data_IF_936367872742
#
_entry.id   IF_936367872742
#
_cell.length_a   1.000
_cell.length_b   1.000
_cell.length_c   1.000
_cell.angle_alpha   90.00
_cell.angle_beta   90.00
_cell.angle_gamma   90.00
#
_symmetry.space_group_name_H-M   'P 1'
#
loop_
_entity.id
_entity.type
_entity.pdbx_description
1 polymer ?
#
# COMPACT_ATOMS: atom_id res chain seq x y z
N UNK A 1 -2.26 61.92 9.53
CA UNK A 1 -1.52 60.36 10.34
C UNK A 1 0.16 61.09 10.65
N UNK A 2 0.34 60.73 11.83
CA UNK A 2 1.89 60.88 11.92
C UNK A 2 2.62 60.03 11.47
N UNK A 3 3.87 60.27 10.59
CA UNK A 3 4.56 59.67 9.68
C UNK A 3 5.44 58.09 10.64
N UNK A 4 5.12 58.30 11.84
CA UNK A 4 5.56 56.85 12.65
C UNK A 4 4.50 56.13 12.43
N UNK A 5 3.15 56.93 12.74
CA UNK A 5 1.61 55.82 13.01
C UNK A 5 1.94 54.72 11.49
N UNK A 6 2.61 55.98 10.37
CA UNK A 6 2.35 55.19 8.95
C UNK A 6 3.65 53.77 8.96
N UNK A 7 4.02 54.18 9.50
CA UNK A 7 5.92 52.92 9.43
C UNK A 7 5.61 51.93 10.37
N UNK A 8 4.66 52.30 11.86
CA UNK A 8 4.38 50.84 12.44
C UNK A 8 3.46 50.22 11.55
N UNK A 9 2.39 50.82 11.15
CA UNK A 9 1.02 50.22 10.30
C UNK A 9 1.81 49.26 9.50
N UNK A 10 2.61 49.68 8.82
CA UNK A 10 3.78 48.80 7.51
C UNK A 10 4.48 47.55 7.99
N UNK A 11 5.33 47.83 8.82
CA UNK A 11 5.63 46.78 10.06
C UNK A 11 4.82 46.12 10.06
N UNK A 12 3.88 46.16 10.76
CA UNK A 12 2.62 45.41 11.65
C UNK A 12 2.38 44.28 9.72
N UNK A 13 1.67 45.18 8.81
CA UNK A 13 1.63 44.52 7.74
C UNK A 13 2.43 43.68 6.98
N UNK A 14 3.54 43.99 7.42
CA UNK A 14 5.09 42.96 7.19
C UNK A 14 4.84 41.96 8.03
N UNK A 15 4.86 41.43 9.39
CA UNK A 15 5.14 40.77 10.10
C UNK A 15 3.30 39.67 9.73
N UNK A 16 2.35 40.45 9.53
CA UNK A 16 1.33 39.58 8.83
C UNK A 16 1.39 39.29 8.17
N UNK A 17 1.90 39.50 7.04
CA UNK A 17 2.06 39.10 5.82
C UNK A 17 3.46 37.79 5.55
N UNK A 18 3.96 37.37 6.62
CA UNK A 18 4.91 36.73 6.85
C UNK A 18 4.35 35.84 7.41
N UNK A 19 3.68 36.00 8.25
CA UNK A 19 2.84 34.85 9.08
C UNK A 19 1.88 34.15 8.53
N UNK A 20 0.53 35.09 7.12
CA UNK A 20 0.06 34.36 5.89
C UNK A 20 0.63 33.55 5.25
N UNK A 21 2.01 33.75 5.10
CA UNK A 21 2.81 33.39 4.21
C UNK A 21 3.43 31.67 5.02
N UNK A 22 3.42 31.78 6.01
CA UNK A 22 3.95 30.40 7.21
C UNK A 22 2.32 29.95 7.28
N UNK A 23 0.99 30.30 7.13
CA UNK A 23 0.47 29.50 7.15
C UNK A 23 -0.48 28.84 6.06
N UNK A 24 -0.46 29.18 5.01
CA UNK A 24 -0.31 28.88 3.78
C UNK A 24 0.98 27.41 3.55
N UNK A 25 2.19 27.92 3.91
CA UNK A 25 2.97 26.81 3.36
C UNK A 25 2.94 25.51 4.89
N UNK A 26 2.48 25.89 5.75
CA UNK A 26 2.55 24.79 6.62
C UNK A 26 1.22 23.76 6.48
N UNK A 27 -0.04 24.71 5.91
CA UNK A 27 -0.76 24.29 5.35
C UNK A 27 -0.72 22.99 4.23
N UNK A 28 -0.11 23.60 3.14
CA UNK A 28 0.39 22.46 1.98
C UNK A 28 1.09 21.28 2.73
N UNK A 29 2.22 21.27 3.34
CA UNK A 29 3.23 20.61 4.09
C UNK A 29 2.50 19.58 4.76
N UNK A 30 1.69 20.32 5.66
CA UNK A 30 0.93 19.17 6.46
C UNK A 30 0.25 18.24 5.63
N UNK A 31 -1.06 18.94 5.11
CA UNK A 31 -1.64 17.72 3.97
C UNK A 31 -1.26 17.06 3.30
N UNK A 32 0.00 17.36 2.30
CA UNK A 32 0.81 16.39 1.65
C UNK A 32 1.13 15.00 2.42
N UNK A 33 1.58 15.63 3.91
CA UNK A 33 2.57 14.44 4.65
C UNK A 33 1.23 13.92 5.51
N UNK A 34 -0.08 14.24 6.04
CA UNK A 34 -0.50 13.49 6.58
C UNK A 34 -0.92 11.76 5.81
N UNK A 35 -1.28 11.29 6.88
CA UNK A 35 -1.61 9.94 5.86
C UNK A 35 -3.35 9.74 5.93
N UNK A 36 -4.18 9.19 5.17
CA UNK A 36 -5.53 9.14 5.07
C UNK A 36 -6.18 8.21 6.46
N UNK A 37 -5.00 6.95 6.31
CA UNK A 37 -5.45 5.81 7.96
C UNK A 37 -5.67 6.44 8.53
N UNK A 38 -5.29 7.86 9.10
CA UNK A 38 -4.72 8.52 10.34
C UNK A 38 -5.84 9.22 10.50
N UNK A 39 -6.15 9.73 9.52
CA UNK A 39 -7.24 10.99 9.01
C UNK A 39 -8.91 10.44 9.72
N UNK A 40 -8.85 9.18 9.54
CA UNK A 40 -9.77 8.35 9.60
C UNK A 40 -9.78 7.84 11.00
N UNK A 41 -9.07 7.65 11.34
CA UNK A 41 -8.72 7.46 13.22
C UNK A 41 -9.20 8.67 13.85
N UNK A 42 -8.54 9.59 13.34
CA UNK A 42 -9.27 10.90 14.21
C UNK A 42 -10.63 11.35 14.00
N UNK A 43 -10.64 11.29 13.02
CA UNK A 43 -12.36 10.91 12.83
C UNK A 43 -12.87 10.50 13.69
N UNK A 44 -12.68 8.91 14.25
CA UNK A 44 -13.02 7.98 14.65
C UNK A 44 -13.07 8.86 16.38
N UNK A 45 -12.51 9.58 16.55
CA UNK A 45 -11.47 10.10 17.67
C UNK A 45 -12.69 11.31 17.99
N UNK A 46 -13.32 11.68 17.17
CA UNK A 46 -14.29 12.94 17.21
C UNK A 46 -12.99 14.25 17.29
N UNK A 47 -12.08 14.31 16.62
CA UNK A 47 -11.01 15.12 16.78
C UNK A 47 -11.85 16.48 15.67
N UNK A 48 -11.99 18.00 16.34
CA UNK A 48 -12.01 18.97 15.95
C UNK A 48 -11.11 19.03 14.66
N UNK A 49 -11.84 19.08 13.17
CA UNK A 49 -11.50 19.71 12.37
C UNK A 49 -10.97 18.39 11.11
N UNK A 50 -10.88 17.46 11.75
CA UNK A 50 -10.51 16.22 10.90
C UNK A 50 -11.30 15.77 9.98
N UNK A 51 -12.94 16.45 9.65
CA UNK A 51 -13.71 15.98 8.61
C UNK A 51 -13.18 17.16 7.71
N UNK A 52 -12.59 18.30 8.13
CA UNK A 52 -11.89 19.31 6.74
C UNK A 52 -10.95 18.77 6.21
N UNK A 53 -9.99 18.15 6.91
CA UNK A 53 -8.78 17.82 6.21
C UNK A 53 -9.18 16.17 5.44
N UNK A 54 -10.44 15.43 6.21
CA UNK A 54 -10.61 14.68 4.75
C UNK A 54 -11.10 15.15 3.70
N UNK A 55 -12.27 16.00 4.05
CA UNK A 55 -12.40 16.85 2.47
C UNK A 55 -11.30 17.36 1.77
N UNK A 56 -10.35 17.82 2.96
CA UNK A 56 -9.16 18.36 1.64
C UNK A 56 -8.01 17.52 1.07
N UNK A 57 -8.20 16.62 1.40
CA UNK A 57 -7.19 15.42 0.97
C UNK A 57 -7.75 14.42 -0.34
N UNK A 58 -9.54 14.73 0.36
CA UNK A 58 -10.09 13.79 -0.74
C UNK A 58 -10.24 14.87 -2.63
N UNK A 59 -9.50 16.02 -2.37
CA UNK A 59 -9.91 17.35 -3.11
C UNK A 59 -8.11 18.02 -2.85
N UNK A 60 -6.60 16.64 -2.65
CA UNK A 60 -5.73 17.35 -2.72
C UNK A 60 -5.16 18.36 -3.30
N UNK A 61 -5.82 18.05 -5.01
CA UNK A 61 -4.69 19.33 -6.01
C UNK A 61 -5.59 20.47 -5.71
N UNK A 62 -6.81 20.68 -5.09
CA UNK A 62 -7.35 22.21 -5.56
C UNK A 62 -7.05 22.76 -4.36
N UNK A 63 -6.56 21.80 -3.17
CA UNK A 63 -6.11 22.08 -1.59
C UNK A 63 -4.61 22.64 -2.12
N UNK A 64 -3.87 22.01 -2.27
CA UNK A 64 -3.12 22.72 -2.68
C UNK A 64 -2.30 24.03 -3.25
N UNK A 65 -3.50 23.53 -4.61
CA UNK A 65 -3.28 24.97 -5.34
C UNK A 65 -3.65 26.05 -5.14
N UNK A 66 -4.76 25.84 -3.71
CA UNK A 66 -5.53 27.34 -2.76
C UNK A 66 -4.14 27.42 -1.91
N UNK A 67 -3.36 26.76 -1.62
CA UNK A 67 -2.13 26.68 -0.71
C UNK A 67 -1.30 28.03 -1.67
N UNK A 68 -0.69 27.12 -2.59
CA UNK A 68 0.27 27.94 -3.73
C UNK A 68 -0.46 29.58 -4.07
N UNK A 69 -1.82 29.54 -4.34
CA UNK A 69 -2.42 31.03 -4.48
C UNK A 69 -2.06 31.50 -3.41
N UNK A 70 -1.95 31.25 -2.27
CA UNK A 70 -1.88 31.79 -0.93
C UNK A 70 -0.63 32.54 -0.62
N UNK A 71 0.13 31.70 -0.70
CA UNK A 71 1.65 31.91 -1.03
C UNK A 71 2.25 32.74 -1.93
N UNK A 72 1.57 32.68 -2.86
CA UNK A 72 1.88 33.67 -3.90
C UNK A 72 1.02 35.09 -3.77
N UNK A 73 0.10 35.40 -3.42
CA UNK A 73 -0.38 36.61 -3.12
C UNK A 73 0.44 36.66 -1.86
N UNK A 74 0.91 36.22 -0.39
CA UNK A 74 1.31 36.67 0.74
C UNK A 74 3.09 37.20 0.08
N UNK A 75 3.85 36.46 -1.14
CA UNK A 75 5.13 36.93 -1.11
C UNK A 75 4.91 37.88 -1.92
N UNK A 76 4.48 38.36 -3.60
CA UNK A 76 4.08 39.67 -3.92
C UNK A 76 3.60 40.60 -3.00
N UNK A 77 2.71 40.69 -1.85
CA UNK A 77 2.44 41.68 -0.96
C UNK A 77 3.86 41.94 -0.20
N UNK A 78 4.25 40.96 0.26
CA UNK A 78 5.12 40.81 0.93
C UNK A 78 6.65 41.84 0.45
N UNK A 79 6.99 41.47 -0.95
CA UNK A 79 7.58 42.41 -1.65
C UNK A 79 7.47 43.51 -2.06
N UNK A 80 6.10 43.74 -2.56
CA UNK A 80 5.39 45.25 -2.86
C UNK A 80 5.68 46.22 -1.70
N UNK A 81 4.94 45.60 -0.21
CA UNK A 81 4.78 46.84 0.85
C UNK A 81 6.50 46.82 1.74
N UNK A 82 6.64 45.63 1.83
CA UNK A 82 7.56 44.89 2.87
C UNK A 82 9.15 45.68 2.25
N UNK A 83 9.27 45.95 1.11
CA UNK A 83 10.48 46.70 1.14
C UNK A 83 11.05 47.90 1.34
N UNK A 84 10.08 48.74 0.15
CA UNK A 84 9.85 50.04 0.72
C UNK A 84 10.00 50.66 2.56
N UNK A 85 9.02 49.91 3.53
CA UNK A 85 8.82 50.26 4.48
C UNK A 85 10.01 50.05 4.95
N UNK A 86 11.05 48.38 5.12
CA UNK A 86 11.86 48.35 5.76
C UNK A 86 13.47 49.32 5.38
N UNK A 87 13.36 49.45 3.97
CA UNK A 87 14.02 50.92 3.11
C UNK A 87 14.16 51.92 3.77
N UNK A 88 12.69 52.72 4.25
CA UNK A 88 12.44 53.91 5.38
C UNK A 88 12.51 53.72 6.39
N UNK A 89 12.90 52.82 7.20
CA UNK A 89 13.20 52.46 8.49
C UNK A 89 14.36 52.46 8.65
N UNK A 90 15.53 51.95 7.53
CA UNK A 90 16.95 51.25 7.72
C UNK A 90 17.59 53.31 6.92
N UNK A 91 16.95 53.72 6.44
CA UNK A 91 17.13 55.14 5.86
C UNK A 91 18.13 56.31 6.52
N UNK A 92 17.37 56.44 7.84
CA UNK A 92 18.57 56.87 9.03
C UNK A 92 19.58 56.70 8.78
N UNK A 93 20.01 55.39 9.43
CA UNK A 93 21.02 55.24 9.57
C UNK A 93 22.54 55.26 8.98
N UNK A 94 21.70 54.86 7.48
CA UNK A 94 22.72 55.06 6.44
C UNK A 94 23.08 56.27 5.80
N UNK A 95 22.26 57.75 6.01
CA UNK A 95 22.38 58.71 6.58
C UNK A 95 23.48 59.35 7.55
N UNK A 96 23.78 58.56 8.39
CA UNK A 96 24.37 58.82 9.55
C UNK A 96 26.07 58.45 9.54
N UNK A 97 25.92 57.97 8.09
CA UNK A 97 27.67 57.51 7.83
C UNK A 97 28.20 58.52 6.93
N UNK A 98 29.60 58.66 6.67
CA UNK A 98 30.82 59.73 6.16
C UNK A 98 30.28 59.95 4.49
N UNK A 99 29.97 61.34 4.78
CA UNK A 99 29.83 61.49 2.82
C UNK A 99 30.19 61.24 1.88
N UNK A 100 31.15 59.87 2.08
CA UNK A 100 32.24 59.72 0.83
C UNK A 100 31.79 59.31 0.10
N UNK A 101 30.73 58.88 0.00
CA UNK A 101 29.95 57.93 -1.04
C UNK A 101 28.70 58.54 -1.62
N UNK A 102 28.51 59.22 -1.29
CA UNK A 102 27.37 60.26 -1.94
C UNK A 102 25.42 59.86 -1.41
N UNK A 103 24.53 60.31 -1.75
CA UNK A 103 23.33 60.05 -1.51
C UNK A 103 22.90 59.27 -2.08
N UNK A 104 22.83 58.65 -3.02
CA UNK A 104 22.37 57.98 -4.12
C UNK A 104 23.03 56.34 -3.55
N UNK A 105 24.62 56.48 -3.03
CA UNK A 105 24.77 55.31 -2.38
C UNK A 105 24.01 54.44 -1.21
N UNK A 106 24.04 55.57 -0.13
CA UNK A 106 23.53 55.32 0.96
C UNK A 106 22.26 55.03 0.97
N UNK A 107 21.33 55.05 -0.14
CA UNK A 107 19.84 54.78 -0.59
C UNK A 107 19.76 53.47 -1.57
N UNK A 108 20.82 53.16 -1.97
CA UNK A 108 20.82 52.34 -2.99
C UNK A 108 21.42 51.20 -1.66
N UNK A 109 21.72 51.35 -0.88
CA UNK A 109 22.39 50.23 0.44
C UNK A 109 21.45 50.38 1.24
N UNK A 110 20.94 51.27 1.50
CA UNK A 110 19.16 51.12 2.61
C UNK A 110 18.66 49.87 2.07
N UNK A 111 18.03 50.18 0.83
CA UNK A 111 17.07 49.55 0.23
C UNK A 111 17.65 47.82 -0.42
N UNK A 112 19.44 47.60 -0.41
CA UNK A 112 19.91 46.36 -0.91
C UNK A 112 20.16 45.52 0.99
N UNK A 113 20.03 46.55 1.67
CA UNK A 113 20.43 45.53 3.17
C UNK A 113 18.22 45.39 3.74
N UNK A 114 17.74 46.10 3.25
CA UNK A 114 16.37 45.79 3.51
C UNK A 114 15.60 44.90 2.71
N UNK A 115 16.14 43.83 1.64
CA UNK A 115 15.99 43.43 0.71
C UNK A 115 16.38 41.96 1.25
N UNK A 116 17.66 41.90 1.67
CA UNK A 116 18.44 41.05 2.36
C UNK A 116 17.45 40.35 3.66
N UNK A 117 17.30 41.87 4.82
CA UNK A 117 16.83 41.28 5.44
C UNK A 117 15.13 40.41 5.56
N UNK A 118 14.49 41.74 5.20
CA UNK A 118 13.21 40.29 4.36
C UNK A 118 13.28 39.39 3.74
N UNK A 119 14.00 38.62 3.04
CA UNK A 119 14.45 38.07 1.90
C UNK A 119 14.77 37.09 3.68
N UNK A 120 15.72 36.93 3.75
CA UNK A 120 15.77 36.28 4.96
C UNK A 120 14.98 35.45 6.20
N UNK A 121 13.88 36.82 6.50
CA UNK A 121 13.13 36.58 7.19
C UNK A 121 11.52 36.25 6.73
N UNK A 122 11.71 36.17 5.62
CA UNK A 122 10.61 35.78 4.41
C UNK A 122 11.00 34.36 4.26
N UNK A 123 12.15 33.44 4.24
CA UNK A 123 12.55 32.70 3.83
C UNK A 123 12.79 31.71 5.21
N UNK A 124 13.28 32.12 6.16
CA UNK A 124 12.92 31.36 7.61
C UNK A 124 11.87 31.29 8.40
N UNK A 125 11.29 32.17 8.39
CA UNK A 125 9.83 32.29 9.36
C UNK A 125 8.59 31.95 8.36
N UNK A 126 8.64 32.73 7.15
CA UNK A 126 7.81 32.73 6.50
C UNK A 126 7.55 31.39 5.88
N UNK A 127 8.69 30.52 5.41
CA UNK A 127 8.52 28.92 4.67
C UNK A 127 9.16 27.77 5.65
N UNK A 128 10.75 28.00 5.72
CA UNK A 128 11.80 26.92 6.77
C UNK A 128 10.84 26.42 7.65
N UNK A 129 10.62 27.19 8.52
CA UNK A 129 10.20 27.18 10.29
C UNK A 129 8.81 26.23 10.02
N UNK A 130 7.60 26.79 9.18
CA UNK A 130 6.36 26.27 9.08
C UNK A 130 6.68 24.77 8.44
N UNK A 131 7.38 24.89 7.35
CA UNK A 131 7.50 23.57 6.66
C UNK A 131 8.16 22.25 7.45
N UNK A 132 9.04 22.51 8.51
CA UNK A 132 9.85 22.18 9.44
C UNK A 132 8.93 21.76 10.65
N UNK A 133 8.11 22.63 10.74
CA UNK A 133 6.66 22.26 12.15
C UNK A 133 5.71 21.34 11.49
N UNK A 134 5.50 21.57 9.82
CA UNK A 134 4.37 21.01 9.55
C UNK A 134 4.70 19.18 8.94
N UNK A 135 5.99 19.01 8.65
CA UNK A 135 6.65 17.48 8.89
C UNK A 135 6.48 16.98 10.21
N UNK A 136 6.81 17.88 11.03
CA UNK A 136 7.26 17.08 12.38
C UNK A 136 5.61 17.01 12.58
N UNK A 137 4.96 17.74 12.70
CA UNK A 137 3.45 17.28 13.51
C UNK A 137 2.46 17.89 12.21
N UNK A 138 2.62 16.60 11.60
CA UNK A 138 1.69 16.91 9.97
C UNK A 138 -0.15 17.23 10.86
N UNK A 139 -0.27 15.76 11.29
CA UNK A 139 -1.77 15.65 11.98
C UNK A 139 -2.37 17.10 12.80
N UNK A 140 -1.71 17.44 13.59
CA UNK A 140 -2.26 18.75 14.25
C UNK A 140 -2.39 19.80 14.04
N UNK A 141 -1.07 20.02 12.75
CA UNK A 141 -1.16 21.32 11.91
C UNK A 141 -2.27 21.58 10.84
N UNK A 142 -2.33 19.97 10.16
CA UNK A 142 -3.96 20.01 9.36
C UNK A 142 -5.20 20.24 9.78
N UNK A 143 -5.18 19.87 11.42
CA UNK A 143 -6.69 20.03 11.79
C UNK A 143 -6.72 21.17 12.16
N UNK A 144 -5.58 22.19 12.35
CA UNK A 144 -6.04 23.50 13.08
C UNK A 144 -5.88 24.59 11.51
N UNK A 145 -5.46 24.08 10.71
CA UNK A 145 -5.26 25.45 9.26
C UNK A 145 -6.22 25.00 8.35
N UNK A 146 -6.64 23.45 7.88
CA UNK A 146 -7.39 23.66 7.02
C UNK A 146 -9.09 23.58 6.74
N UNK A 147 -9.35 23.84 8.20
CA UNK A 147 -10.89 24.57 8.01
C UNK A 147 -10.99 26.00 7.45
N UNK A 148 -9.90 27.01 7.66
CA UNK A 148 -9.95 28.34 7.30
C UNK A 148 -9.38 28.31 5.92
N UNK A 149 -8.03 26.89 5.37
CA UNK A 149 -7.82 27.05 3.84
C UNK A 149 -9.02 26.65 3.05
N UNK A 150 -9.39 25.96 3.21
CA UNK A 150 -11.42 25.43 2.73
C UNK A 150 -11.97 26.51 2.57
N UNK A 151 -11.85 27.29 3.33
CA UNK A 151 -13.50 28.45 2.98
C UNK A 151 -12.36 29.72 1.99
N UNK A 152 -10.74 29.65 2.42
CA UNK A 152 -10.46 30.48 1.26
C UNK A 152 -10.26 29.81 -0.17
N UNK A 153 -9.91 28.58 -0.26
CA UNK A 153 -10.33 27.91 -1.63
C UNK A 153 -11.50 28.08 -2.18
N UNK A 154 -12.68 27.83 -1.54
CA UNK A 154 -14.15 28.28 -1.38
C UNK A 154 -13.79 29.99 -2.47
N UNK A 155 -13.44 30.70 -1.63
CA UNK A 155 -13.81 32.48 -2.47
C UNK A 155 -12.78 32.15 -2.97
N UNK A 156 -11.88 31.78 -3.48
CA UNK A 156 -10.68 32.16 -4.73
C UNK A 156 -10.78 30.60 -5.74
N UNK A 157 -12.14 30.42 -5.70
CA UNK A 157 -12.03 29.16 -6.53
C UNK A 157 -12.21 29.37 -8.17
N UNK A 158 -12.70 30.60 -8.64
CA UNK A 158 -12.59 30.81 -9.66
C UNK A 158 -11.42 31.15 -10.22
N UNK A 159 -10.59 31.90 -9.81
CA UNK A 159 -9.21 32.10 -9.38
C UNK A 159 -8.28 30.87 -9.49
N UNK A 160 -8.44 29.95 -8.76
CA UNK A 160 -7.73 28.72 -8.98
C UNK A 160 -7.97 27.81 -9.92
N UNK A 161 -9.30 27.91 -10.18
CA UNK A 161 -9.73 27.03 -11.52
C UNK A 161 -9.26 27.95 -13.16
N UNK A 162 -9.02 28.90 -13.20
CA UNK A 162 -8.39 29.71 -14.16
C UNK A 162 -7.26 29.17 -14.29
N UNK A 163 -6.57 29.33 -12.99
CA UNK A 163 -4.67 28.99 -13.11
C UNK A 163 -4.70 27.51 -13.45
N UNK A 164 -5.43 26.36 -13.01
CA UNK A 164 -5.81 24.99 -13.07
C UNK A 164 -6.01 24.66 -14.70
N UNK A 165 -6.96 25.74 -14.99
CA UNK A 165 -7.10 25.20 -16.80
C UNK A 165 -6.01 26.06 -17.72
N UNK A 166 -5.14 26.66 -17.23
CA UNK A 166 -4.31 27.29 -18.12
C UNK A 166 -2.88 26.28 -17.70
N UNK A 167 -2.93 25.69 -16.98
CA UNK A 167 -1.74 24.76 -16.44
C UNK A 167 -2.17 23.22 -17.15
N UNK A 168 -3.40 23.17 -17.29
CA UNK A 168 -3.94 21.57 -18.02
C UNK A 168 -3.95 21.90 -19.49
N UNK A 169 -4.10 23.37 -20.00
CA UNK A 169 -4.20 23.72 -21.55
C UNK A 169 -2.03 23.38 -21.59
N UNK A 170 -1.46 24.02 -21.33
CA UNK A 170 -0.17 24.08 -21.42
C UNK A 170 0.29 22.31 -21.07
N UNK A 171 -0.05 21.36 -20.14
CA UNK A 171 0.03 20.12 -20.24
C UNK A 171 -0.42 19.22 -21.78
N UNK A 172 -1.69 20.08 -22.09
CA UNK A 172 -2.40 19.25 -23.50
C UNK A 172 -1.38 20.06 -24.36
N UNK A 173 -0.73 21.36 -24.81
CA UNK A 173 0.09 21.73 -26.11
C UNK A 173 0.87 20.69 -26.00
N UNK A 174 1.94 20.21 -25.13
CA UNK A 174 3.09 18.93 -24.84
C UNK A 174 3.10 17.92 -25.00
N UNK A 175 1.47 17.85 -25.30
CA UNK A 175 0.79 16.15 -25.55
C UNK A 175 1.37 15.45 -25.00
N UNK A 176 1.14 15.77 -23.44
CA UNK A 176 1.61 14.88 -22.00
C UNK A 176 -0.40 14.55 -22.23
N UNK A 177 -0.33 13.47 -21.90
CA UNK A 177 -1.70 11.98 -21.13
C UNK A 177 -1.59 13.94 -20.05
N UNK A 178 -3.19 13.42 -19.88
CA UNK A 178 -3.51 14.18 -18.66
C UNK A 178 -3.09 13.11 -17.19
N UNK A 179 -2.73 13.57 -16.37
CA UNK A 179 -2.66 12.41 -15.27
C UNK A 179 -3.79 12.01 -14.80
N UNK A 180 -3.78 10.22 -14.75
CA UNK A 180 -4.72 9.50 -14.66
C UNK A 180 -4.66 9.49 -13.00
N UNK A 181 -5.41 10.14 -12.12
CA UNK A 181 -5.53 9.48 -10.78
C UNK A 181 -4.73 8.31 -10.68
N UNK A 182 -3.95 7.65 -10.68
CA UNK A 182 -3.64 6.69 -10.13
C UNK A 182 -3.93 5.89 -9.06
N UNK A 183 -5.03 5.09 -9.45
CA UNK A 183 -5.86 4.69 -8.32
C UNK A 183 -4.13 3.78 -7.71
N UNK A 184 -3.98 3.92 -6.71
CA UNK A 184 -3.07 3.04 -5.78
C UNK A 184 -2.98 1.60 -6.51
N UNK A 185 -3.30 1.09 -7.42
CA UNK A 185 -2.95 -0.53 -7.69
C UNK A 185 -2.09 -1.08 -8.06
N UNK A 186 -1.32 -1.18 -6.72
CA UNK A 186 -0.31 -1.69 -5.90
C UNK A 186 0.03 -3.26 -7.18
N UNK A 187 0.94 -3.55 -7.72
CA UNK A 187 1.44 -4.62 -8.29
C UNK A 187 1.41 -6.01 -7.21
N UNK A 188 1.48 -6.98 -7.35
CA UNK A 188 1.30 -8.28 -6.86
C UNK A 188 3.15 -8.21 -5.83
N UNK A 189 3.97 -7.76 -6.85
CA UNK A 189 5.34 -7.59 -6.71
C UNK A 189 5.58 -5.94 -5.54
N UNK A 190 4.37 -5.17 -5.70
CA UNK A 190 4.84 -3.94 -4.85
C UNK A 190 4.51 -4.17 -3.62
N UNK A 191 2.91 -5.31 -3.37
CA UNK A 191 2.84 -5.34 -2.38
C UNK A 191 3.58 -6.42 -1.45
N UNK A 192 4.35 -7.35 -2.25
CA UNK A 192 5.70 -7.91 -1.48
C UNK A 192 6.66 -7.19 -1.33
N UNK A 193 7.09 -6.36 -1.65
CA UNK A 193 8.13 -5.54 -1.38
C UNK A 193 7.64 -4.37 0.00
N UNK A 194 6.42 -4.10 -0.06
CA UNK A 194 5.73 -3.34 0.98
C UNK A 194 5.54 -3.92 2.20
N UNK A 195 5.64 -5.53 2.20
CA UNK A 195 5.27 -6.33 3.13
C UNK A 195 6.93 -6.28 3.74
N UNK A 196 7.90 -6.70 2.76
CA UNK A 196 9.12 -6.63 3.64
C UNK A 196 9.63 -5.71 4.26
N UNK A 197 9.51 -4.60 3.76
CA UNK A 197 9.61 -2.93 4.20
C UNK A 197 9.08 -3.11 5.80
N UNK A 198 7.65 -3.18 5.55
CA UNK A 198 7.30 -3.68 6.58
C UNK A 198 7.75 -4.42 8.00
N UNK A 199 8.14 -5.78 7.69
CA UNK A 199 9.13 -6.32 8.42
C UNK A 199 9.79 -5.65 8.86
N UNK A 200 11.19 -5.38 8.46
CA UNK A 200 12.09 -4.86 8.56
C UNK A 200 12.21 -3.90 9.53
N UNK A 201 10.78 -3.09 9.11
CA UNK A 201 10.47 -1.74 10.33
C UNK A 201 10.26 -2.54 11.45
N UNK A 202 10.08 -4.16 11.74
CA UNK A 202 9.90 -4.80 12.85
C UNK A 202 8.15 -4.64 13.44
N UNK A 203 7.61 -4.10 12.26
CA UNK A 203 6.06 -4.16 12.58
C UNK A 203 4.93 -5.44 12.22
N UNK A 204 5.86 -6.16 11.48
CA UNK A 204 4.99 -7.31 11.38
C UNK A 204 6.31 -8.52 11.69
N UNK A 205 5.95 -10.07 12.48
CA UNK A 205 7.06 -10.90 12.45
C UNK A 205 7.33 -11.20 11.59
N UNK A 206 8.79 -11.94 11.76
CA UNK A 206 9.24 -12.69 9.90
C UNK A 206 8.47 -13.82 9.50
N UNK A 207 7.70 -14.10 10.70
CA UNK A 207 6.77 -15.57 10.28
C UNK A 207 5.45 -15.36 9.38
N UNK A 208 4.88 -14.25 9.92
CA UNK A 208 4.06 -13.92 9.59
C UNK A 208 4.22 -13.35 7.72
N UNK A 209 5.30 -12.50 7.98
CA UNK A 209 6.03 -11.91 6.44
C UNK A 209 6.30 -13.08 5.54
N UNK A 210 6.58 -13.95 5.85
CA UNK A 210 6.76 -15.61 4.89
C UNK A 210 5.48 -15.70 4.28
N UNK A 211 4.20 -16.30 5.07
CA UNK A 211 3.38 -16.53 5.05
C UNK A 211 2.68 -15.78 4.06
N UNK A 212 2.63 -14.53 4.03
CA UNK A 212 1.68 -13.52 3.17
C UNK A 212 2.56 -13.44 1.97
N UNK A 213 4.23 -13.96 2.10
CA UNK A 213 4.72 -13.89 0.50
C UNK A 213 4.53 -14.94 -0.28
N UNK A 214 4.24 -16.37 0.83
CA UNK A 214 3.81 -17.33 0.29
C UNK A 214 2.20 -17.65 -0.89
N UNK A 215 1.40 -16.89 0.20
CA UNK A 215 0.01 -16.34 0.08
C UNK A 215 -0.04 -15.99 -1.70
N UNK A 216 1.05 -14.96 -2.09
CA UNK A 216 1.23 -14.27 -2.92
C UNK A 216 1.83 -15.14 -4.54
N UNK A 217 2.67 -15.79 -4.01
CA UNK A 217 3.38 -16.92 -4.88
C UNK A 217 2.19 -17.97 -5.45
N UNK A 218 1.33 -18.26 -4.68
CA UNK A 218 0.17 -19.47 -4.71
C UNK A 218 -0.12 -19.14 -6.10
N UNK A 219 -0.59 -17.86 -6.34
CA UNK A 219 -1.31 -16.94 -7.22
C UNK A 219 -0.53 -17.41 -8.72
N UNK A 220 0.50 -17.70 -8.88
CA UNK A 220 1.61 -17.82 -10.00
C UNK A 220 1.75 -19.38 -9.97
N UNK A 221 1.97 -20.35 -9.04
CA UNK A 221 1.98 -21.48 -8.98
C UNK A 221 0.33 -22.92 -9.80
N UNK A 222 1.41 -23.89 -10.46
CA UNK A 222 0.10 -24.46 -11.45
C UNK A 222 -0.02 -25.92 -10.39
N UNK A 223 -1.06 -26.66 -10.55
CA UNK A 223 -0.76 -28.22 -9.94
C UNK A 223 0.05 -29.07 -10.23
N UNK A 224 0.53 -28.83 -11.32
CA UNK A 224 1.59 -29.85 -12.23
C UNK A 224 3.10 -29.47 -11.30
N UNK A 225 3.54 -28.42 -10.51
CA UNK A 225 4.49 -28.14 -10.07
C UNK A 225 4.39 -28.65 -8.06
N UNK A 226 3.07 -29.13 -7.98
CA UNK A 226 3.05 -29.80 -6.40
C UNK A 226 2.97 -31.33 -6.46
N UNK A 227 1.79 -31.48 -7.45
CA UNK A 227 1.30 -33.08 -7.43
C UNK A 227 2.96 -33.80 -7.48
N UNK A 228 1.84 -35.16 -6.40
CA UNK A 228 2.51 -35.93 -6.63
C UNK A 228 2.51 -36.90 -7.49
N UNK A 229 3.93 -37.13 -8.08
CA UNK A 229 4.21 -37.72 -9.61
C UNK A 229 3.64 -39.34 -9.80
N UNK A 230 2.93 -40.18 -10.93
CA UNK A 230 2.72 -41.06 -10.66
C UNK A 230 3.09 -42.42 -9.87
N UNK A 231 4.63 -42.25 -10.34
CA UNK A 231 5.22 -43.20 -9.92
C UNK A 231 5.70 -43.36 -8.11
N UNK A 232 5.14 -42.29 -7.99
CA UNK A 232 4.96 -42.04 -6.21
C UNK A 232 3.45 -42.47 -5.83
N UNK A 233 2.41 -42.98 -5.93
CA UNK A 233 0.75 -42.98 -6.05
C UNK A 233 1.12 -44.61 -6.18
N UNK A 234 0.68 -45.09 -4.78
CA UNK A 234 -0.26 -45.85 -4.46
C UNK A 234 -1.48 -46.56 -5.19
N UNK A 235 -1.73 -46.90 -6.05
CA UNK A 235 -2.93 -47.39 -6.19
C UNK A 235 -3.55 -48.46 -6.32
N UNK A 236 -4.69 -48.91 -6.46
CA UNK A 236 -5.54 -50.12 -6.00
C UNK A 236 -6.56 -50.55 -7.80
N UNK A 237 -6.19 -51.52 -8.04
CA UNK A 237 -7.44 -52.50 -9.01
C UNK A 237 -8.48 -52.02 -8.32
N UNK A 238 -9.78 -51.86 -9.23
CA UNK A 238 -10.57 -52.55 -8.49
C UNK A 238 -11.28 -53.85 -8.53
N UNK A 239 -10.71 -54.39 -8.76
CA UNK A 239 -10.71 -55.77 -8.25
C UNK A 239 -10.15 -56.75 -7.34
N UNK A 240 -9.24 -55.55 -6.80
CA UNK A 240 -7.99 -56.11 -5.55
C UNK A 240 -8.91 -56.81 -5.10
N UNK A 241 -8.36 -57.85 -4.19
CA UNK A 241 -8.34 -58.67 -2.90
C UNK A 241 -8.67 -58.35 -1.53
N UNK A 242 -9.30 -58.37 -0.49
CA UNK A 242 -9.44 -58.36 0.92
C UNK A 242 -7.76 -58.23 1.07
N UNK A 243 -6.89 -59.00 0.92
CA UNK A 243 -5.73 -58.95 1.33
C UNK A 243 -4.59 -58.08 0.80
N UNK A 244 -5.08 -57.83 -0.81
CA UNK A 244 -4.46 -56.88 -1.38
C UNK A 244 -4.53 -55.56 -0.64
N UNK A 245 -5.91 -54.99 -0.51
CA UNK A 245 -6.60 -53.86 -0.07
C UNK A 245 -6.20 -53.41 1.70
N UNK A 246 -6.08 -54.33 2.30
CA UNK A 246 -5.39 -54.26 3.70
C UNK A 246 -4.45 -54.20 4.08
N UNK A 247 -3.13 -54.71 2.52
CA UNK A 247 -1.58 -55.09 2.36
C UNK A 247 -1.60 -53.54 2.60
N UNK A 248 -1.97 -53.26 1.62
CA UNK A 248 -1.79 -51.26 0.84
C UNK A 248 -1.72 -50.34 1.95
N UNK A 249 -3.12 -50.72 2.55
CA UNK A 249 -3.18 -49.51 3.83
C UNK A 249 -2.82 -49.95 4.52
N UNK A 250 -2.12 -50.66 5.28
CA UNK A 250 -0.87 -51.04 6.35
C UNK A 250 0.19 -50.53 5.96
N UNK A 251 1.33 -50.84 4.73
CA UNK A 251 1.84 -50.19 4.15
C UNK A 251 2.20 -48.78 3.84
N UNK A 252 1.07 -48.32 3.40
CA UNK A 252 1.38 -46.85 2.82
C UNK A 252 1.41 -46.03 4.17
N UNK A 253 0.26 -46.15 4.91
CA UNK A 253 -0.20 -45.63 5.99
C UNK A 253 -1.33 -44.25 5.22
N UNK A 254 -1.47 -44.19 3.93
CA UNK A 254 -2.06 -43.64 3.02
C UNK A 254 -3.69 -43.51 3.80
N UNK A 255 -4.27 -42.10 3.97
CA UNK A 255 -5.73 -42.34 4.54
C UNK A 255 -6.43 -42.35 2.79
N UNK A 256 -6.16 -42.06 1.43
CA UNK A 256 -6.65 -42.16 0.56
C UNK A 256 -5.98 -42.50 -0.67
N UNK A 257 -6.61 -43.91 -1.11
CA UNK A 257 -5.60 -44.46 -2.31
C UNK A 257 -6.23 -44.73 -3.64
N UNK A 258 -6.07 -44.03 -5.04
CA UNK A 258 -6.65 -43.92 -6.69
C UNK A 258 -7.51 -45.30 -6.51
N UNK A 259 -8.43 -45.74 -7.58
CA UNK A 259 -8.49 -46.98 -8.04
C UNK A 259 -8.57 -46.96 -9.26
N UNK A 260 -8.41 -48.00 -10.22
CA UNK A 260 -8.27 -47.55 -11.49
C UNK A 260 -8.65 -49.17 -12.16
N UNK A 261 -9.58 -49.34 -13.44
CA UNK A 261 -10.10 -50.67 -13.79
C UNK A 261 -9.59 -50.82 -15.10
N UNK A 262 -9.05 -51.71 -16.01
CA UNK A 262 -8.61 -52.04 -16.59
C UNK A 262 -7.15 -51.51 -17.18
N UNK A 263 -6.83 -50.14 -17.25
CA UNK A 263 -5.45 -49.56 -17.24
C UNK A 263 -5.00 -49.10 -15.86
N UNK A 264 -3.86 -48.68 -15.98
CA UNK A 264 -3.52 -47.55 -14.33
C UNK A 264 -3.92 -46.17 -14.82
N UNK A 265 -3.88 -45.96 -16.18
CA UNK A 265 -4.21 -44.76 -16.54
C UNK A 265 -6.04 -44.10 -16.25
N UNK A 266 -6.81 -45.34 -16.14
CA UNK A 266 -8.04 -45.35 -16.23
C UNK A 266 -8.32 -45.05 -14.32
N UNK A 267 -8.35 -44.34 -13.43
CA UNK A 267 -8.82 -44.21 -12.47
C UNK A 267 -10.49 -43.73 -12.34
N UNK A 268 -11.58 -44.75 -11.87
CA UNK A 268 -12.55 -45.15 -11.60
C UNK A 268 -13.07 -44.60 -10.35
N UNK A 269 -12.17 -44.06 -9.09
CA UNK A 269 -12.61 -43.45 -8.27
C UNK A 269 -11.71 -43.40 -7.52
N UNK A 270 -12.06 -43.67 -5.77
CA UNK A 270 -11.31 -42.75 -4.82
C UNK A 270 -11.55 -43.52 -4.04
N UNK A 271 -10.87 -44.26 -2.96
CA UNK A 271 -10.87 -45.04 -1.43
C UNK A 271 -10.33 -44.52 -0.51
N UNK A 272 -11.32 -44.75 0.96
CA UNK A 272 -10.72 -43.90 2.24
C UNK A 272 -10.35 -45.56 2.72
N UNK A 273 -9.09 -45.23 3.32
CA UNK A 273 -8.59 -46.40 4.30
C UNK A 273 -9.62 -46.44 5.20
N UNK A 274 -10.36 -45.17 6.37
CA UNK A 274 -11.15 -45.28 6.76
C UNK A 274 -12.62 -46.23 6.79
N UNK A 275 -13.19 -46.05 5.43
CA UNK A 275 -14.23 -46.51 5.30
C UNK A 275 -14.08 -48.06 4.93
N UNK A 276 -12.71 -48.52 4.63
CA UNK A 276 -12.36 -50.05 4.23
C UNK A 276 -12.71 -50.77 5.46
N UNK A 277 -11.93 -50.03 6.89
CA UNK A 277 -11.69 -50.27 8.05
C UNK A 277 -12.78 -50.68 8.46
N UNK A 278 -13.94 -49.75 8.87
CA UNK A 278 -15.29 -49.79 9.16
C UNK A 278 -15.96 -50.59 8.57
N UNK A 279 -16.45 -50.62 7.07
CA UNK A 279 -16.55 -52.15 5.90
C UNK A 279 -16.45 -52.99 6.48
N UNK A 280 -15.04 -53.13 7.03
CA UNK A 280 -14.12 -54.60 7.77
C UNK A 280 -15.09 -55.23 8.78
N UNK A 281 -14.94 -54.07 9.85
CA UNK A 281 -15.23 -54.04 11.09
C UNK A 281 -16.82 -54.48 11.07
N UNK A 282 -17.37 -54.10 10.21
CA UNK A 282 -19.16 -54.52 10.02
C UNK A 282 -19.37 -55.45 10.04
N UNK A 283 -18.97 -55.68 8.54
CA UNK A 283 -19.22 -57.24 7.73
C UNK A 283 -18.37 -58.01 7.47
N UNK A 284 -17.18 -58.22 8.23
CA UNK A 284 -15.57 -59.34 8.16
C UNK A 284 -15.73 -59.28 6.48
N UNK A 285 -15.88 -58.72 5.84
CA UNK A 285 -15.65 -58.72 4.46
C UNK A 285 -15.14 -57.51 3.68
N UNK A 286 -14.25 -57.04 2.31
CA UNK A 286 -14.03 -55.66 2.20
C UNK A 286 -14.89 -56.00 0.95
N UNK A 287 -15.17 -55.01 0.31
CA UNK A 287 -15.80 -54.84 -1.23
C UNK A 287 -15.39 -52.92 -1.31
N UNK A 288 -14.23 -53.26 -2.41
CA UNK A 288 -13.75 -52.19 -3.00
C UNK A 288 -14.78 -51.25 -3.31
N UNK A 289 -15.79 -51.86 -4.15
CA UNK A 289 -16.70 -51.19 -5.40
C UNK A 289 -17.67 -50.68 -4.34
N UNK A 290 -18.11 -51.07 -3.16
CA UNK A 290 -18.94 -50.30 -2.20
C UNK A 290 -18.27 -48.95 -1.13
N UNK A 291 -16.80 -49.02 -1.24
CA UNK A 291 -16.26 -47.96 -0.92
C UNK A 291 -15.56 -46.68 -1.46
N UNK A 292 -15.88 -47.37 -2.80
CA UNK A 292 -15.34 -45.70 -3.85
C UNK A 292 -16.27 -44.59 -3.70
N UNK A 293 -15.54 -43.51 -4.17
CA UNK A 293 -16.02 -42.12 -4.15
C UNK A 293 -15.59 -41.57 -5.55
N UNK A 294 -16.59 -41.17 -6.57
CA UNK A 294 -16.21 -40.35 -7.55
C UNK A 294 -15.07 -39.62 -7.58
N UNK A 295 -14.02 -39.85 -8.71
CA UNK A 295 -12.70 -39.07 -8.69
C UNK A 295 -12.64 -37.33 -8.87
N UNK A 296 -11.98 -36.79 -8.45
CA UNK A 296 -12.21 -35.20 -8.78
C UNK A 296 -10.97 -34.98 -9.92
N UNK A 297 -11.24 -35.11 -10.99
CA UNK A 297 -10.37 -34.68 -12.05
C UNK A 297 -9.68 -32.66 -12.49
N UNK A 298 -8.22 -33.10 -12.37
CA UNK A 298 -8.02 -31.46 -12.30
C UNK A 298 -6.49 -31.68 -13.34
N UNK A 299 -6.61 -30.60 -14.32
CA UNK A 299 -5.49 -30.26 -14.98
C UNK A 299 -4.17 -29.87 -14.54
N UNK A 300 -2.99 -30.11 -14.79
CA UNK A 300 -1.50 -29.88 -14.48
C UNK A 300 -1.17 -28.59 -14.40
N UNK A 301 -1.84 -27.78 -15.88
CA UNK A 301 -1.71 -25.83 -16.35
C UNK A 301 -2.84 -25.52 -14.79
N UNK A 302 -3.65 -26.03 -14.43
CA UNK A 302 -4.36 -25.54 -13.05
C UNK A 302 -3.66 -24.88 -12.15
N UNK A 303 -4.28 -23.29 -11.40
CA UNK A 303 -3.55 -22.60 -10.71
C UNK A 303 -4.32 -23.24 -9.32
N UNK A 304 -3.13 -23.05 -8.48
CA UNK A 304 -3.54 -23.29 -7.07
C UNK A 304 -4.52 -22.64 -6.45
N UNK A 305 -4.40 -21.52 -6.61
CA UNK A 305 -5.58 -20.73 -5.75
C UNK A 305 -6.51 -21.41 -6.40
N UNK A 306 -6.89 -21.55 -7.55
CA UNK A 306 -8.47 -22.37 -8.45
C UNK A 306 -8.59 -23.54 -7.34
N UNK A 307 -7.61 -23.97 -7.87
CA UNK A 307 -7.51 -25.54 -7.15
C UNK A 307 -7.94 -25.71 -5.63
N UNK A 308 -7.40 -24.87 -4.75
CA UNK A 308 -8.19 -24.72 -3.43
C UNK A 308 -9.47 -24.33 -3.22
N UNK A 309 -10.18 -23.10 -4.24
CA UNK A 309 -11.12 -22.84 -4.38
C UNK A 309 -12.01 -24.52 -4.80
N UNK A 310 -11.36 -25.30 -5.31
CA UNK A 310 -12.49 -26.18 -5.84
C UNK A 310 -12.00 -27.36 -4.59
N UNK A 311 -11.31 -27.84 -3.84
CA UNK A 311 -10.97 -28.43 -2.65
C UNK A 311 -12.44 -28.22 -1.99
N UNK A 312 -12.28 -26.57 -1.59
CA UNK A 312 -13.40 -26.14 -0.92
C UNK A 312 -14.96 -26.04 -0.84
N UNK A 313 -15.33 -26.55 -2.51
CA UNK A 313 -16.32 -26.11 -2.63
C UNK A 313 -17.11 -27.73 -3.21
N UNK A 314 -16.58 -28.49 -3.76
CA UNK A 314 -16.28 -29.88 -3.59
C UNK A 314 -16.27 -31.07 -2.31
N UNK A 315 -15.83 -30.12 -1.50
CA UNK A 315 -15.42 -31.00 -0.31
C UNK A 315 -14.69 -32.41 -0.42
N UNK A 316 -13.72 -32.37 -1.12
CA UNK A 316 -12.97 -33.76 -1.34
C UNK A 316 -11.47 -33.35 -1.60
N UNK A 317 -11.10 -33.86 -0.76
CA UNK A 317 -9.43 -33.67 -0.23
C UNK A 317 -8.05 -33.89 -1.38
N UNK A 318 -8.51 -35.25 -2.30
CA UNK A 318 -7.80 -35.26 -3.22
C UNK A 318 -8.06 -35.48 -4.35
N UNK A 319 -7.42 -34.79 -5.48
CA UNK A 319 -7.81 -34.63 -7.24
C UNK A 319 -7.12 -35.63 -7.67
N UNK A 320 -6.93 -36.41 -9.04
CA UNK A 320 -6.68 -36.58 -9.51
C UNK A 320 -5.66 -35.97 -10.83
N UNK A 321 -5.26 -35.73 -11.12
CA UNK A 321 -4.09 -34.97 -12.26
C UNK A 321 -4.12 -35.60 -13.56
N UNK A 322 -4.20 -34.90 -14.32
CA UNK A 322 -4.06 -35.22 -15.72
C UNK A 322 -3.54 -34.14 -16.53
N UNK A 323 -2.25 -34.67 -17.61
CA UNK A 323 -1.71 -33.67 -18.60
C UNK A 323 -2.47 -33.03 -19.31
N UNK A 324 -2.68 -31.75 -19.69
CA UNK A 324 -3.37 -30.86 -19.91
C UNK A 324 -3.45 -31.12 -21.62
N UNK A 325 -1.65 -31.72 -21.94
CA UNK A 325 -2.25 -31.84 -23.69
C UNK A 325 -2.66 -33.22 -23.96
N UNK A 326 -2.64 -34.37 -23.44
CA UNK A 326 -2.36 -36.18 -23.19
C UNK A 326 -3.82 -36.23 -22.46
N UNK A 327 -4.38 -35.45 -21.65
CA UNK A 327 -5.32 -36.02 -20.88
C UNK A 327 -5.00 -37.72 -20.40
N UNK A 328 -3.90 -38.14 -20.20
CA UNK A 328 -2.95 -39.36 -18.91
C UNK A 328 -3.50 -38.60 -17.62
N UNK A 329 -3.67 -40.49 -17.03
CA UNK A 329 -3.07 -39.65 -15.25
C UNK A 329 -1.37 -39.07 -15.29
N UNK A 330 -1.29 -38.56 -14.68
CA UNK A 330 -0.05 -38.11 -13.98
C UNK A 330 0.68 -37.96 -12.94
N UNK A 331 -0.47 -37.68 -11.78
CA UNK A 331 -0.04 -37.66 -10.64
C UNK A 331 -1.60 -37.43 -9.81
N UNK A 332 -1.63 -37.09 -8.50
CA UNK A 332 -2.70 -36.72 -7.65
C UNK A 332 -2.07 -35.10 -6.93
N UNK A 333 -3.18 -34.48 -6.53
CA UNK A 333 -2.92 -33.69 -5.45
C UNK A 333 -3.91 -33.63 -4.50
N UNK A 334 -2.89 -33.48 -3.59
CA UNK A 334 -4.36 -33.35 -2.28
C UNK A 334 -4.18 -31.85 -1.85
N UNK A 335 -5.43 -31.30 -0.83
CA UNK A 335 -5.70 -30.13 0.43
C UNK A 335 -4.39 -30.20 0.98
N UNK A 336 -3.62 -30.83 1.85
CA UNK A 336 -2.51 -30.75 2.43
C UNK A 336 -1.40 -30.24 1.37
N UNK A 337 -1.07 -30.94 0.26
CA UNK A 337 0.44 -30.28 -0.29
C UNK A 337 0.09 -28.89 -1.28
N UNK A 338 -1.00 -28.32 -1.11
CA UNK A 338 -1.55 -26.65 -1.28
C UNK A 338 -1.67 -25.75 0.24
N UNK A 339 -1.95 -26.14 1.04
CA UNK A 339 -1.85 -25.65 2.18
C UNK A 339 -0.46 -25.83 2.65
N UNK A 340 0.54 -26.79 2.44
CA UNK A 340 2.02 -27.01 2.83
C UNK A 340 2.56 -25.82 1.96
N UNK A 341 1.75 -25.49 0.89
CA UNK A 341 2.83 -24.15 0.01
C UNK A 341 2.49 -22.64 0.59
N UNK A 342 1.57 -22.77 1.45
CA UNK A 342 1.31 -21.69 2.16
C UNK A 342 1.77 -21.93 3.54
N UNK A 343 2.55 -22.78 4.48
CA UNK A 343 2.43 -22.56 5.50
C UNK A 343 4.02 -23.62 5.86
N UNK A 344 4.28 -24.24 5.00
CA UNK A 344 5.48 -24.42 4.74
C UNK A 344 5.46 -26.04 5.36
N UNK A 345 6.45 -27.05 5.30
CA UNK A 345 6.35 -28.58 5.86
C UNK A 345 5.99 -28.25 6.90
N UNK A 346 4.73 -28.95 7.09
CA UNK A 346 4.29 -29.52 8.27
C UNK A 346 4.57 -31.01 8.56
N UNK A 347 5.64 -30.87 9.94
CA UNK A 347 6.59 -32.03 10.25
C UNK A 347 5.61 -33.26 10.83
N UNK A 348 4.99 -34.46 10.03
CA UNK A 348 3.79 -35.02 10.19
C UNK A 348 4.43 -36.27 11.14
N UNK A 349 3.34 -36.30 12.52
CA UNK A 349 3.78 -37.41 13.57
C UNK A 349 4.25 -38.09 13.25
N UNK A 350 4.93 -39.07 11.79
CA UNK A 350 5.95 -40.39 11.49
C UNK A 350 7.08 -39.96 11.45
N UNK A 351 7.47 -38.96 10.62
CA UNK A 351 9.24 -38.11 10.84
C UNK A 351 9.79 -38.55 11.10
N UNK A 352 10.60 -39.05 10.97
CA UNK A 352 11.77 -39.07 12.42
C UNK A 352 12.63 -38.26 12.31
N UNK A 353 12.40 -37.27 13.66
CA UNK A 353 13.22 -36.64 14.55
C UNK A 353 14.40 -36.68 14.19
N UNK A 354 14.98 -35.87 12.78
CA UNK A 354 16.44 -35.44 12.60
C UNK A 354 17.61 -34.15 13.62
N UNK A 355 17.92 -34.96 14.30
CA UNK A 355 18.57 -34.09 15.54
C UNK A 355 19.59 -33.02 14.60
N UNK A 356 18.47 -32.10 14.47
CA UNK A 356 19.49 -30.49 14.29
C UNK A 356 20.51 -30.60 15.16
N UNK A 357 21.69 -31.05 14.43
CA UNK A 357 23.26 -30.22 14.77
C UNK A 357 23.65 -28.94 14.95
N UNK A 358 23.47 -28.97 16.19
CA UNK A 358 24.07 -27.12 17.11
C UNK A 358 25.51 -26.58 16.37
#
# INVERSE_FOLDING_TARGET
MSPVFADVLQLVGVGFLIVLNAYFVAAEFALVTVRWTRVEQLIEQGRFGAIAVREAIERLDDAVAACQVGITFASLALGWIGEPALAHLLHPLFKALPNVWGIVFSHVAAVAVAYLILTYLHVVVGEQAPKALALRRAEDVALLVTGPLLTFGRLFRPFIKAIGGSSNFLVRLLRLPPQAREQLVHSVDELSMLVEETQEAGAIPADQAIYVQRVFELSDKTVGEIMIPRDKVIMLPIHATEEEVLGASRESAHTRMPVWEGTPDNIVGIVNTKDLFHLFSERGLVILMDAIYPPLFVQTDMKLSSMLRIFRRERRPMAIVRDAASNLFVGIVTLEDVLEEIVGEIEDEHDAVIPRKV
#
